data_IF_288657187933
#
_entry.id   IF_288657187933
#
_cell.length_a   1.000
_cell.length_b   1.000
_cell.length_c   1.000
_cell.angle_alpha   90.00
_cell.angle_beta   90.00
_cell.angle_gamma   90.00
#
_symmetry.space_group_name_H-M   'P 1'
#
loop_
_entity.id
_entity.type
_entity.pdbx_description
1 polymer ?
#
# COMPACT_ATOMS: atom_id res chain seq x y z
N UNK A 1 20.26 -3.00 5.81
CA UNK A 1 20.08 -3.88 4.75
C UNK A 1 19.54 -3.12 3.76
N UNK A 2 18.34 -2.52 4.17
CA UNK A 2 17.32 -2.18 3.39
C UNK A 2 17.23 -0.48 2.83
N UNK A 3 18.22 -0.37 3.81
CA UNK A 3 18.79 1.42 3.72
C UNK A 3 19.69 1.54 2.07
N UNK A 4 20.23 0.76 1.71
CA UNK A 4 21.66 0.58 0.39
C UNK A 4 20.47 -0.10 -0.80
N UNK A 5 19.14 -0.62 -1.03
CA UNK A 5 18.36 -0.61 -1.97
C UNK A 5 17.65 0.32 -2.50
N UNK A 6 17.85 0.16 -3.82
CA UNK A 6 17.08 1.17 -4.70
C UNK A 6 15.47 0.69 -4.78
N UNK A 7 14.89 1.91 -4.94
CA UNK A 7 12.85 1.52 -4.42
C UNK A 7 12.81 1.00 -6.03
N UNK A 8 13.23 1.54 -7.17
CA UNK A 8 13.10 1.02 -8.33
C UNK A 8 13.10 -1.15 -8.45
N UNK A 9 14.62 -1.13 -8.01
CA UNK A 9 14.87 -2.87 -7.98
C UNK A 9 13.77 -3.14 -6.89
N UNK A 10 13.41 -2.65 -5.80
CA UNK A 10 12.52 -3.38 -4.64
C UNK A 10 10.86 -3.36 -5.62
N UNK A 11 10.49 -2.91 -5.88
CA UNK A 11 9.32 -2.82 -6.73
C UNK A 11 9.26 -3.26 -7.98
N UNK A 12 10.03 -3.27 -8.88
CA UNK A 12 10.18 -4.17 -10.19
C UNK A 12 10.71 -5.32 -10.43
N UNK A 13 11.72 -5.66 -8.90
CA UNK A 13 12.32 -7.04 -8.86
C UNK A 13 11.94 -7.99 -7.53
N UNK A 14 12.06 -7.54 -6.92
CA UNK A 14 11.94 -7.86 -5.64
C UNK A 14 10.64 -8.20 -4.76
N UNK A 15 9.76 -7.48 -5.18
CA UNK A 15 7.79 -7.72 -5.02
C UNK A 15 7.63 -8.69 -5.81
N UNK A 16 8.13 -8.64 -6.98
CA UNK A 16 7.19 -9.70 -7.95
C UNK A 16 7.61 -10.82 -7.75
N UNK A 17 9.29 -10.97 -7.51
CA UNK A 17 9.99 -12.66 -7.28
C UNK A 17 9.31 -12.71 -6.00
N UNK A 18 8.77 -12.29 -4.64
CA UNK A 18 7.92 -13.05 -4.18
C UNK A 18 6.90 -13.79 -3.89
N UNK A 19 6.11 -13.18 -5.36
CA UNK A 19 4.61 -14.03 -5.95
C UNK A 19 4.87 -14.72 -6.76
N UNK A 20 5.66 -15.26 -7.35
CA UNK A 20 6.23 -16.14 -7.33
C UNK A 20 6.65 -17.92 -6.67
N UNK A 21 7.16 -17.29 -5.36
CA UNK A 21 7.14 -18.22 -4.74
C UNK A 21 5.89 -19.23 -4.28
N UNK A 22 5.82 -20.81 -4.97
CA UNK A 22 4.78 -21.12 -4.48
C UNK A 22 4.40 -22.17 -3.07
N UNK A 23 5.31 -21.98 -2.37
CA UNK A 23 5.81 -22.51 -1.21
C UNK A 23 4.63 -22.03 -0.17
N UNK A 24 4.32 -23.20 0.75
CA UNK A 24 2.87 -22.53 1.58
C UNK A 24 3.48 -23.09 3.26
N UNK A 25 4.89 -23.35 3.10
CA UNK A 25 5.55 -23.73 4.62
C UNK A 25 5.51 -22.15 5.43
N UNK A 26 5.38 -22.45 6.46
CA UNK A 26 4.87 -21.00 7.61
C UNK A 26 5.57 -20.38 7.93
N UNK A 27 7.07 -20.41 7.77
CA UNK A 27 8.47 -19.98 7.73
C UNK A 27 8.01 -18.87 6.43
N UNK A 28 7.98 -19.50 5.24
CA UNK A 28 8.39 -18.61 3.87
C UNK A 28 6.54 -17.81 3.70
N UNK A 29 5.51 -18.60 4.12
CA UNK A 29 4.77 -17.12 4.32
C UNK A 29 5.34 -16.09 5.14
N UNK A 30 5.83 -16.52 6.53
CA UNK A 30 6.29 -15.37 7.33
C UNK A 30 7.02 -14.54 6.89
N UNK A 31 7.98 -15.51 6.32
CA UNK A 31 8.90 -14.21 5.83
C UNK A 31 8.41 -13.00 4.52
N UNK A 32 7.41 -13.67 3.55
CA UNK A 32 6.90 -12.99 2.84
C UNK A 32 6.27 -11.55 3.29
N UNK A 33 5.47 -11.73 4.37
CA UNK A 33 5.10 -10.78 5.25
C UNK A 33 5.77 -9.99 5.72
N UNK A 34 7.00 -10.93 6.46
CA UNK A 34 7.85 -9.79 6.80
C UNK A 34 8.29 -8.32 5.77
N UNK A 35 8.79 -9.06 4.69
CA UNK A 35 9.24 -8.04 3.98
C UNK A 35 8.23 -7.43 2.76
N UNK A 36 6.90 -7.32 3.17
CA UNK A 36 5.75 -6.51 2.59
C UNK A 36 5.97 -5.20 4.00
N UNK A 37 5.78 -5.74 5.06
CA UNK A 37 5.54 -5.18 5.98
C UNK A 37 7.03 -4.11 6.08
N UNK A 38 7.94 -4.78 6.21
CA UNK A 38 9.51 -3.60 5.92
C UNK A 38 9.47 -2.56 4.83
N UNK A 39 8.96 -2.91 4.08
CA UNK A 39 9.19 -2.32 2.60
C UNK A 39 7.75 -1.21 2.72
N UNK A 40 6.89 -1.62 3.10
CA UNK A 40 5.18 -0.56 3.54
C UNK A 40 6.06 0.66 4.51
N UNK A 41 6.86 -0.08 5.47
CA UNK A 41 7.30 0.93 6.44
C UNK A 41 8.61 1.44 6.65
N UNK A 42 9.16 1.30 5.49
CA UNK A 42 10.37 2.30 4.92
C UNK A 42 9.79 3.43 3.95
N UNK A 43 10.10 4.86 4.73
CA UNK A 43 9.97 5.78 4.02
C UNK A 43 10.51 6.40 2.63
N UNK A 44 11.64 5.53 2.33
CA UNK A 44 12.14 5.96 1.48
C UNK A 44 11.80 4.70 -0.09
N UNK A 45 11.22 3.44 0.60
CA UNK A 45 11.03 2.96 -0.42
C UNK A 45 9.33 3.53 -0.18
N UNK A 46 8.48 2.66 0.32
CA UNK A 46 7.22 2.86 0.27
C UNK A 46 6.30 1.99 -0.15
N UNK A 47 5.30 2.00 -0.57
CA UNK A 47 4.14 1.48 -1.17
C UNK A 47 3.04 2.96 -1.35
N UNK A 48 2.84 2.65 -2.98
CA UNK A 48 1.58 3.39 -3.01
C UNK A 48 0.21 2.60 -3.20
N UNK A 49 -0.68 3.49 -2.76
CA UNK A 49 -2.00 3.09 -2.32
C UNK A 49 -2.63 2.22 -3.47
N UNK A 50 -2.57 2.59 -4.78
CA UNK A 50 -2.45 1.71 -6.29
C UNK A 50 -2.05 0.34 -6.25
N UNK A 51 -0.37 0.35 -6.00
CA UNK A 51 0.22 -1.03 -5.55
C UNK A 51 -0.30 -1.89 -4.48
N UNK A 52 -0.97 -1.50 -3.25
CA UNK A 52 -1.35 -2.06 -2.35
C UNK A 52 -2.36 -3.00 -2.81
N UNK A 53 -3.39 -1.82 -3.15
CA UNK A 53 -4.94 -2.47 -3.30
C UNK A 53 -5.43 -3.31 -4.56
N UNK A 54 -4.03 -3.00 -5.38
CA UNK A 54 -4.04 -4.14 -6.79
C UNK A 54 -3.46 -5.28 -6.60
N UNK A 55 -2.64 -5.03 -6.27
CA UNK A 55 -2.05 -6.38 -6.32
C UNK A 55 -1.00 -6.95 -5.17
N UNK A 56 -0.91 -6.13 -3.70
CA UNK A 56 -0.05 -6.49 -2.65
C UNK A 56 -1.40 -7.10 -2.23
N UNK A 57 -2.23 -6.38 -1.91
CA UNK A 57 -3.89 -6.83 -1.20
C UNK A 57 -4.12 -8.46 -1.31
N UNK A 58 -4.79 -8.45 -2.67
CA UNK A 58 -5.01 -9.71 -3.51
C UNK A 58 -3.88 -10.68 -3.15
N UNK A 59 -2.77 -10.25 -3.06
CA UNK A 59 -1.68 -11.95 -2.92
C UNK A 59 -1.71 -11.87 -1.77
N UNK A 60 -1.49 -11.15 -1.07
CA UNK A 60 -1.41 -11.41 0.94
C UNK A 60 -2.23 -11.95 1.19
N UNK A 61 -3.72 -11.56 0.96
CA UNK A 61 -5.32 -11.67 1.90
C UNK A 61 -4.98 -13.36 1.82
N UNK A 62 -5.14 -13.65 0.51
CA UNK A 62 -4.94 -15.86 0.46
C UNK A 62 -4.37 -16.13 1.24
N UNK A 63 -3.06 -15.80 1.14
CA UNK A 63 -1.46 -16.30 2.17
C UNK A 63 -2.28 -16.50 3.61
N UNK A 64 -3.22 -15.44 4.33
CA UNK A 64 -3.68 -15.27 5.62
C UNK A 64 -4.61 -16.72 6.03
N UNK A 65 -5.22 -17.44 5.68
CA UNK A 65 -6.19 -18.62 4.99
C UNK A 65 -5.25 -19.81 4.76
N UNK A 66 -4.21 -20.01 4.68
CA UNK A 66 -3.25 -21.04 4.66
C UNK A 66 -3.55 -21.90 5.87
N UNK A 67 -3.88 -22.93 6.06
CA UNK A 67 -4.22 -24.01 7.15
C UNK A 67 -3.07 -24.65 7.83
N UNK A 68 -1.90 -24.29 6.80
CA UNK A 68 -0.49 -24.73 7.95
C UNK A 68 -0.47 -23.65 8.53
N UNK A 69 -0.95 -22.19 9.02
CA UNK A 69 -0.46 -21.36 9.54
C UNK A 69 -0.97 -20.95 11.61
N UNK A 70 -0.48 -21.09 12.27
CA UNK A 70 -0.88 -21.01 13.82
C UNK A 70 -1.53 -19.87 14.14
N UNK A 71 -2.12 -19.86 15.46
CA UNK A 71 -3.07 -18.41 15.61
C UNK A 71 -1.99 -17.55 15.60
N UNK A 72 -1.05 -17.68 16.21
CA UNK A 72 -0.24 -16.27 16.38
C UNK A 72 0.21 -16.04 14.57
N UNK A 73 0.86 -16.90 14.00
CA UNK A 73 1.08 -16.12 12.46
C UNK A 73 -0.47 -15.84 11.72
N UNK A 74 -1.43 -16.00 12.34
CA UNK A 74 -2.69 -15.19 11.42
C UNK A 74 -2.70 -14.05 12.13
N UNK A 75 -2.80 -14.10 13.59
CA UNK A 75 -2.78 -12.55 14.00
C UNK A 75 -1.89 -11.93 13.46
N UNK A 76 -0.52 -11.78 13.24
CA UNK A 76 0.49 -10.92 12.35
C UNK A 76 -0.25 -10.85 11.11
N UNK A 77 -1.07 -11.57 10.43
CA UNK A 77 -0.92 -11.59 8.91
C UNK A 77 -2.00 -10.69 9.20
N UNK A 78 -3.10 -10.44 9.89
CA UNK A 78 -4.27 -9.62 10.21
C UNK A 78 -4.09 -8.44 10.91
N UNK A 79 -2.47 -8.29 11.05
CA UNK A 79 -1.87 -6.95 11.60
C UNK A 79 -1.76 -5.86 10.53
N UNK A 80 -0.41 -6.59 9.64
CA UNK A 80 -0.21 -6.07 8.45
C UNK A 80 -1.29 -6.16 7.16
N UNK A 81 -2.66 -6.83 7.26
CA UNK A 81 -2.88 -6.60 6.09
C UNK A 81 -4.26 -5.55 6.23
N UNK A 82 -4.79 -5.23 7.95
CA UNK A 82 -5.15 -3.80 8.05
C UNK A 82 -4.51 -2.97 8.09
N UNK A 83 -3.43 -2.70 8.84
CA UNK A 83 -2.24 -1.66 8.43
C UNK A 83 -2.33 -1.64 6.56
N UNK A 84 -2.04 -2.22 5.85
CA UNK A 84 -2.16 -2.09 4.71
C UNK A 84 -3.50 -1.64 4.11
N UNK A 85 -4.39 -1.48 4.95
CA UNK A 85 -5.58 -1.19 4.17
C UNK A 85 -6.07 0.07 4.80
N UNK A 86 -5.45 0.54 5.77
CA UNK A 86 -5.51 1.93 6.25
C UNK A 86 -4.41 3.05 5.54
N UNK A 87 -3.54 2.33 5.22
CA UNK A 87 -2.77 3.46 4.21
C UNK A 87 -3.36 3.31 2.93
N UNK A 88 -3.84 2.46 2.08
CA UNK A 88 -4.41 2.81 1.04
C UNK A 88 -6.30 3.90 1.25
N UNK A 89 -6.64 3.39 2.55
CA UNK A 89 -7.55 4.34 2.71
C UNK A 89 -7.39 5.85 2.80
N UNK A 90 -6.56 6.15 4.03
CA UNK A 90 -5.44 7.48 4.41
C UNK A 90 -5.49 8.09 2.63
N UNK A 91 -4.43 7.25 1.84
CA UNK A 91 -4.05 8.25 1.00
C UNK A 91 -4.69 8.39 -0.32
N UNK A 92 -6.13 7.63 -0.24
CA UNK A 92 -7.19 7.93 -1.09
C UNK A 92 -8.24 8.77 -0.55
N UNK A 93 -8.29 8.97 0.87
CA UNK A 93 -9.30 10.52 1.07
C UNK A 93 -8.12 11.65 1.08
N UNK A 94 -7.09 11.49 1.05
CA UNK A 94 -6.34 12.72 1.08
C UNK A 94 -6.10 12.97 0.02
N UNK A 95 -6.51 12.57 -0.99
CA UNK A 95 -6.03 12.38 -2.18
C UNK A 95 -7.38 13.24 -2.76
N UNK A 96 -8.42 12.48 -2.34
CA UNK A 96 -10.14 12.97 -2.47
C UNK A 96 -10.17 14.85 -1.98
N UNK A 97 -9.69 14.38 -0.90
CA UNK A 97 -9.92 15.95 -0.36
C UNK A 97 -9.51 17.34 -1.32
N UNK A 98 -8.22 16.75 -1.15
CA UNK A 98 -7.19 17.52 -2.18
C UNK A 98 -8.10 18.14 -3.60
N UNK A 99 -8.50 17.11 -3.97
CA UNK A 99 -9.32 17.82 -5.57
C UNK A 99 -10.39 18.66 -5.08
N UNK A 100 -11.60 17.97 -4.25
CA UNK A 100 -12.49 18.72 -3.88
C UNK A 100 -12.16 20.16 -3.78
N UNK A 101 -11.04 20.84 -2.65
CA UNK A 101 -10.72 21.72 -2.52
C UNK A 101 -9.66 22.86 -3.30
N UNK A 102 -9.27 21.87 -4.72
CA UNK A 102 -8.68 23.05 -5.56
C UNK A 102 -10.38 22.92 -6.81
N UNK A 103 -11.32 22.26 -6.91
CA UNK A 103 -12.84 22.40 -7.66
C UNK A 103 -13.35 23.68 -6.91
N UNK A 104 -13.35 23.79 -5.88
CA UNK A 104 -14.01 24.93 -4.76
C UNK A 104 -13.08 26.25 -5.32
N UNK A 105 -12.01 26.65 -5.27
CA UNK A 105 -11.23 27.76 -5.19
C UNK A 105 -11.41 28.13 -6.96
N UNK A 106 -11.65 26.94 -7.82
CA UNK A 106 -11.43 27.21 -9.40
C UNK A 106 -12.89 27.76 -9.58
N UNK A 107 -14.33 27.41 -8.67
CA UNK A 107 -15.20 28.06 -8.97
C UNK A 107 -15.46 29.44 -8.56
N UNK A 108 -14.85 29.16 -7.10
CA UNK A 108 -15.39 31.26 -6.33
C UNK A 108 -13.98 31.77 -7.07
N UNK A 109 -13.14 31.79 -7.63
CA UNK A 109 -12.43 32.87 -8.87
C UNK A 109 -13.05 33.44 -9.71
N UNK A 110 -13.93 32.72 -10.00
CA UNK A 110 -14.76 33.23 -11.87
C UNK A 110 -15.26 34.51 -11.38
N UNK A 111 -15.79 35.10 -10.65
CA UNK A 111 -16.23 36.39 -10.23
C UNK A 111 -15.64 37.45 -10.90
N UNK A 112 -16.43 37.89 -12.03
CA UNK A 112 -15.91 38.46 -13.11
C UNK A 112 -16.04 39.89 -12.41
N UNK A 113 -15.11 40.98 -12.35
CA UNK A 113 -15.85 42.19 -11.63
C UNK A 113 -16.49 43.32 -12.95
N UNK A 114 -18.08 43.69 -12.28
CA UNK A 114 -18.82 44.55 -13.22
C UNK A 114 -18.11 45.52 -14.09
N UNK A 115 -18.26 45.07 -15.20
CA UNK A 115 -17.74 46.56 -16.57
C UNK A 115 -18.17 47.55 -16.01
N UNK A 116 -16.41 48.98 -15.60
CA UNK A 116 -16.81 50.47 -15.41
C UNK A 116 -18.09 50.63 -16.96
N UNK A 117 -18.95 51.62 -16.81
CA UNK A 117 -19.90 52.34 -17.64
C UNK A 117 -18.77 53.20 -18.82
#
# INVERSE_FOLDING_TARGET
MLDALDKHIVHDHILPLLQQIPSRAPGVLMAILGIYHAVMKNKKIGMDKVLLATRILPFVVPLSVEPTLNVAQFKQFMVVIRDMLQSVETEQLTQLEQLSQMEEQTRSGVVFPPFPH
#
